data_IF_415812261261
#
_entry.id   IF_415812261261
#
_cell.length_a   1.000
_cell.length_b   1.000
_cell.length_c   1.000
_cell.angle_alpha   90.00
_cell.angle_beta   90.00
_cell.angle_gamma   90.00
#
_symmetry.space_group_name_H-M   'P 1'
#
loop_
_entity.id
_entity.type
_entity.pdbx_description
1 polymer ?
#
# COMPACT_ATOMS: atom_id res chain seq x y z
N UNK A 1 22.43 0.58 0.66
CA UNK A 1 20.94 0.67 0.16
C UNK A 1 20.11 0.10 0.82
N UNK A 2 19.28 1.11 1.73
CA UNK A 2 18.37 0.82 2.69
C UNK A 2 17.25 0.18 2.18
N UNK A 3 16.56 -0.97 2.60
CA UNK A 3 15.20 -1.76 2.18
C UNK A 3 14.40 -1.07 3.14
N UNK A 4 13.18 -1.22 3.16
CA UNK A 4 11.99 -0.27 4.05
C UNK A 4 10.90 -2.13 4.45
N UNK A 5 10.64 -1.30 6.14
CA UNK A 5 10.13 -2.34 6.28
C UNK A 5 8.76 -2.77 5.63
N UNK A 6 8.40 -4.03 5.66
CA UNK A 6 7.10 -4.98 5.21
C UNK A 6 6.12 -4.54 5.92
N UNK A 7 5.17 -3.54 5.77
CA UNK A 7 3.71 -3.29 6.39
C UNK A 7 2.57 -3.56 5.66
N UNK A 8 1.71 -3.86 6.34
CA UNK A 8 0.30 -3.98 5.83
C UNK A 8 -0.70 -3.05 6.61
N UNK A 9 -1.10 -1.76 5.96
CA UNK A 9 -2.17 -1.57 6.50
C UNK A 9 -3.75 -1.41 6.24
N UNK A 10 -4.49 -1.30 7.32
CA UNK A 10 -6.33 -1.70 6.58
C UNK A 10 -7.08 -0.35 7.02
N UNK A 11 -6.77 0.24 6.28
CA UNK A 11 -7.78 1.32 5.72
C UNK A 11 -9.10 1.75 5.50
N UNK A 12 -9.90 2.47 6.87
CA UNK A 12 -11.25 2.29 6.78
C UNK A 12 -11.71 3.60 5.81
N UNK A 13 -12.09 3.50 4.67
CA UNK A 13 -12.45 4.12 3.65
C UNK A 13 -14.08 4.48 3.29
N UNK A 14 -14.42 5.30 3.47
CA UNK A 14 -16.39 5.86 3.50
C UNK A 14 -16.54 5.92 1.67
N UNK A 15 -16.60 5.00 0.92
CA UNK A 15 -16.57 4.92 -0.55
C UNK A 15 -18.29 5.53 -1.16
N UNK A 16 -19.20 6.29 0.01
CA UNK A 16 -20.42 6.07 -0.32
C UNK A 16 -21.45 7.24 -1.10
N UNK A 17 -20.17 8.59 -1.14
CA UNK A 17 -20.34 9.24 -2.11
C UNK A 17 -19.12 9.54 -3.29
N UNK A 18 -19.32 9.86 -4.40
CA UNK A 18 -18.21 10.15 -5.73
C UNK A 18 -17.27 11.25 -5.47
N UNK A 19 -17.70 11.94 -4.25
CA UNK A 19 -16.40 13.16 -4.39
C UNK A 19 -15.84 12.33 -3.12
N UNK A 20 -15.55 11.00 -2.74
CA UNK A 20 -14.49 10.57 -1.70
C UNK A 20 -14.21 9.03 -2.85
N UNK A 21 -14.28 9.29 -3.25
CA UNK A 21 -13.52 8.51 -5.26
C UNK A 21 -12.34 9.22 -5.72
N UNK A 22 -11.39 9.86 -4.93
CA UNK A 22 -10.44 10.27 -5.73
C UNK A 22 -9.23 9.86 -5.01
N UNK A 23 -8.12 10.01 -5.96
CA UNK A 23 -6.53 9.86 -5.83
C UNK A 23 -6.20 9.83 -4.32
N UNK A 24 -6.98 11.71 -4.44
CA UNK A 24 -6.25 12.08 -2.89
C UNK A 24 -6.96 11.39 -1.97
N UNK A 25 -7.97 11.56 -1.77
CA UNK A 25 -8.61 10.89 -0.66
C UNK A 25 -7.81 9.48 -0.32
N UNK A 26 -7.95 8.63 -1.20
CA UNK A 26 -6.96 6.99 -0.58
C UNK A 26 -5.10 7.65 -0.69
N UNK A 27 -4.41 8.64 -0.85
CA UNK A 27 -3.38 8.76 -0.81
C UNK A 27 -3.30 9.38 1.06
N UNK A 28 -4.38 10.54 0.95
CA UNK A 28 -4.39 10.68 2.13
C UNK A 28 -5.11 9.98 3.30
N UNK A 29 -5.50 9.13 2.90
CA UNK A 29 -5.61 8.15 4.43
C UNK A 29 -4.76 6.87 4.39
N UNK A 30 -4.01 6.90 3.47
CA UNK A 30 -2.95 5.68 3.70
C UNK A 30 -1.83 6.71 4.14
N UNK A 31 -1.64 7.76 3.69
CA UNK A 31 -0.16 8.65 4.57
C UNK A 31 -0.80 8.94 5.80
N UNK A 32 -1.74 9.15 6.31
CA UNK A 32 -2.73 9.47 7.48
C UNK A 32 -2.38 8.13 8.56
N UNK A 33 -2.83 6.77 7.96
CA UNK A 33 -2.43 5.43 8.70
C UNK A 33 -0.62 5.18 8.82
N UNK A 34 -0.28 5.06 8.16
CA UNK A 34 1.64 5.08 8.08
C UNK A 34 1.57 5.76 8.93
N UNK A 35 1.40 7.38 9.10
CA UNK A 35 2.09 8.27 9.99
C UNK A 35 1.70 8.08 11.77
N UNK A 36 0.42 7.55 11.74
CA UNK A 36 -0.19 7.11 12.75
C UNK A 36 0.43 6.20 13.45
N UNK A 37 1.04 4.72 12.72
CA UNK A 37 1.51 3.96 13.22
C UNK A 37 3.18 4.19 13.54
N UNK A 38 3.32 5.02 13.80
CA UNK A 38 5.02 5.61 13.47
C UNK A 38 5.74 5.84 11.93
N UNK A 39 5.07 5.86 11.03
CA UNK A 39 5.80 5.73 9.70
C UNK A 39 6.50 4.80 9.03
N UNK A 40 6.89 4.89 8.12
CA UNK A 40 7.66 4.08 7.64
C UNK A 40 8.93 3.65 8.46
N UNK A 41 9.05 2.52 8.31
CA UNK A 41 10.63 1.68 9.54
C UNK A 41 11.36 1.64 8.26
N UNK A 42 12.70 1.74 7.94
CA UNK A 42 13.71 1.10 7.26
C UNK A 42 14.55 0.34 8.23
N UNK A 43 14.70 -1.10 6.98
CA UNK A 43 15.55 -1.75 7.97
C UNK A 43 16.78 -2.27 6.41
N UNK A 44 17.78 -2.21 7.26
CA UNK A 44 18.71 -3.17 6.46
C UNK A 44 19.21 -4.61 5.91
N UNK A 45 18.05 -5.27 6.32
CA UNK A 45 17.69 -6.84 6.09
C UNK A 45 16.37 -7.11 6.61
N UNK A 46 16.06 -8.35 5.83
CA UNK A 46 14.50 -8.73 5.80
C UNK A 46 14.79 -8.77 7.56
N UNK A 47 15.53 -10.04 8.14
CA UNK A 47 15.41 -10.51 9.32
C UNK A 47 15.40 -9.36 10.73
N UNK A 48 15.53 -7.75 10.01
CA UNK A 48 15.98 -7.19 11.02
C UNK A 48 14.52 -6.81 12.15
N UNK A 49 14.64 -6.48 13.33
CA UNK A 49 13.04 -6.11 14.06
C UNK A 49 13.66 -4.72 13.89
N UNK A 50 12.31 -3.54 13.40
CA UNK A 50 12.56 -2.18 13.30
C UNK A 50 12.25 -1.21 14.36
N UNK A 51 13.36 -0.54 14.62
CA UNK A 51 13.25 0.04 16.04
C UNK A 51 12.09 0.97 16.38
N UNK A 52 11.34 1.30 17.20
CA UNK A 52 10.30 1.88 17.59
C UNK A 52 10.48 3.17 16.92
N UNK A 53 11.66 3.85 17.36
CA UNK A 53 12.34 4.84 16.79
C UNK A 53 12.61 5.93 15.69
N UNK A 54 12.62 4.84 15.08
CA UNK A 54 13.27 5.32 13.31
C UNK A 54 12.23 5.38 12.18
N UNK A 55 11.09 5.37 12.35
CA UNK A 55 10.10 5.94 11.61
C UNK A 55 10.00 7.10 10.73
N UNK A 56 10.11 7.06 9.66
CA UNK A 56 10.00 8.14 8.69
C UNK A 56 8.75 8.89 8.34
N UNK A 57 8.15 9.88 8.59
CA UNK A 57 6.99 10.41 8.23
C UNK A 57 7.07 10.45 6.66
N UNK A 58 5.83 9.99 5.91
CA UNK A 58 5.59 10.27 4.57
C UNK A 58 4.37 11.37 4.31
N UNK A 59 5.06 11.55 3.06
CA UNK A 59 3.79 12.84 2.66
C UNK A 59 2.99 12.01 1.54
N UNK A 60 2.02 12.85 0.87
CA UNK A 60 1.43 12.22 -0.42
C UNK A 60 1.97 11.99 -1.75
N UNK A 61 2.89 12.84 -1.88
CA UNK A 61 4.07 13.29 -2.98
C UNK A 61 4.78 11.78 -2.86
N UNK A 62 5.06 11.35 -1.72
CA UNK A 62 5.67 10.06 -1.79
C UNK A 62 5.48 8.78 -1.94
N UNK A 63 3.83 9.14 -2.37
CA UNK A 63 3.40 7.59 -2.26
C UNK A 63 2.45 7.32 -3.62
N UNK A 64 3.05 6.28 -4.60
CA UNK A 64 2.20 5.89 -5.52
C UNK A 64 0.97 4.92 -5.29
N UNK A 65 -0.14 4.43 -6.06
CA UNK A 65 -0.93 3.74 -5.38
C UNK A 65 -1.19 2.69 -7.24
N UNK A 66 -1.59 1.56 -6.95
CA UNK A 66 -1.61 0.57 -7.96
C UNK A 66 -2.91 -0.53 -7.58
N UNK A 67 -3.67 -1.02 -8.79
CA UNK A 67 -4.47 -2.36 -8.78
C UNK A 67 -4.04 -3.15 -9.82
N UNK A 68 -4.09 -4.56 -8.95
CA UNK A 68 -3.51 -5.80 -9.77
C UNK A 68 -4.35 -5.60 -11.36
N UNK A 69 -4.00 -6.19 -12.03
CA UNK A 69 -4.38 -6.10 -13.29
C UNK A 69 -5.35 -7.36 -13.26
N UNK A 70 -5.07 -8.86 -12.35
CA UNK A 70 -6.18 -9.40 -11.89
C UNK A 70 -6.55 -9.59 -10.58
N UNK A 71 -7.80 -9.57 -9.83
CA UNK A 71 -7.64 -9.66 -9.03
C UNK A 71 -7.86 -11.05 -8.12
N UNK A 72 -7.68 -12.20 -8.52
CA UNK A 72 -7.36 -13.49 -8.32
C UNK A 72 -6.53 -13.46 -8.04
N UNK A 73 -5.31 -12.46 -8.52
CA UNK A 73 -3.77 -13.26 -8.73
C UNK A 73 -3.27 -11.91 -8.38
N UNK A 74 -3.28 -11.30 -7.23
CA UNK A 74 -2.61 -9.68 -6.84
C UNK A 74 -1.29 -10.31 -6.65
N UNK A 75 -0.56 -11.63 -6.23
CA UNK A 75 0.52 -11.63 -6.22
C UNK A 75 1.44 -11.83 -7.47
N UNK A 76 0.88 -11.82 -8.90
CA UNK A 76 1.39 -11.96 -9.88
C UNK A 76 2.30 -10.93 -10.18
N UNK A 77 2.20 -9.74 -9.81
CA UNK A 77 2.66 -8.33 -9.65
C UNK A 77 2.62 -7.92 -11.14
N UNK A 78 1.41 -7.88 -11.71
CA UNK A 78 1.17 -7.78 -12.68
C UNK A 78 -0.03 -5.98 -12.16
N UNK A 79 0.71 -4.93 -12.37
CA UNK A 79 0.23 -3.99 -11.72
C UNK A 79 -0.35 -2.85 -12.73
N UNK A 80 -1.38 -2.13 -12.31
CA UNK A 80 -1.71 -1.06 -13.13
C UNK A 80 -1.98 0.38 -12.47
N UNK A 81 -1.33 1.16 -12.87
CA UNK A 81 -0.72 2.22 -11.73
C UNK A 81 -2.07 3.54 -11.73
N UNK A 82 -2.33 3.88 -10.77
CA UNK A 82 -3.51 4.70 -10.28
C UNK A 82 -3.04 6.25 -10.82
N UNK A 83 -2.94 6.69 -11.34
CA UNK A 83 -2.38 8.22 -12.42
C UNK A 83 -3.02 9.17 -11.83
N UNK A 84 -4.44 9.28 -11.81
CA UNK A 84 -5.47 9.84 -11.76
C UNK A 84 -7.05 9.72 -11.15
N UNK A 85 -7.87 10.64 -10.74
CA UNK A 85 -9.02 10.23 -10.47
C UNK A 85 -9.88 9.79 -11.65
N UNK A 86 -9.60 9.74 -12.70
CA UNK A 86 -10.67 8.96 -13.83
C UNK A 86 -9.95 7.32 -13.64
N UNK A 87 -8.40 7.00 -13.71
CA UNK A 87 -8.36 5.75 -13.07
C UNK A 87 -9.41 5.09 -12.21
N UNK A 88 -9.50 5.30 -10.72
CA UNK A 88 -10.13 5.56 -9.27
C UNK A 88 -11.59 4.72 -10.14
N UNK A 89 -12.26 6.05 -10.97
CA UNK A 89 -13.61 6.10 -11.58
C UNK A 89 -13.77 4.73 -12.18
N UNK A 90 -12.85 4.53 -12.83
CA UNK A 90 -12.75 3.44 -14.14
C UNK A 90 -13.05 1.75 -13.49
N UNK A 91 -12.98 1.98 -12.19
CA UNK A 91 -12.73 0.79 -11.29
C UNK A 91 -13.55 0.27 -10.72
N UNK A 92 -14.36 -0.48 -10.64
CA UNK A 92 -15.52 -0.58 -9.93
C UNK A 92 -15.39 -1.54 -8.45
N UNK A 93 -14.30 -1.15 -7.77
CA UNK A 93 -14.06 -1.23 -6.62
C UNK A 93 -15.25 -2.35 -5.25
N UNK A 94 -14.79 -3.44 -4.63
CA UNK A 94 -15.71 -3.88 -3.90
C UNK A 94 -15.00 -4.07 -2.66
N UNK A 95 -15.71 -4.20 -1.80
CA UNK A 95 -15.33 -5.01 -0.08
C UNK A 95 -14.09 -5.88 -0.09
N UNK A 96 -12.69 -5.87 0.13
CA UNK A 96 -11.60 -6.25 0.00
C UNK A 96 -11.25 -6.59 -1.27
N UNK A 97 -11.10 -5.77 -1.83
CA UNK A 97 -10.14 -5.54 -2.95
C UNK A 97 -9.00 -4.86 -2.31
N UNK A 98 -7.58 -5.60 -3.16
CA UNK A 98 -6.44 -5.37 -3.03
C UNK A 98 -5.85 -4.09 -3.52
N UNK A 99 -5.30 -3.09 -3.02
CA UNK A 99 -4.73 -1.72 -3.31
C UNK A 99 -3.48 -2.03 -3.42
N UNK A 100 -1.83 -2.40 -3.75
CA UNK A 100 -0.92 -2.14 -3.42
C UNK A 100 -0.30 -0.42 -3.35
N UNK A 101 0.44 -0.59 -2.72
CA UNK A 101 1.16 1.24 -2.95
C UNK A 101 2.97 0.90 -2.50
N UNK A 102 3.06 1.91 -3.27
CA UNK A 102 4.70 2.01 -2.91
C UNK A 102 5.04 3.58 -3.25
N UNK A 103 6.28 3.79 -2.60
CA UNK A 103 7.05 4.67 -2.29
C UNK A 103 7.71 5.46 -3.91
N UNK A 104 7.25 6.73 -3.98
CA UNK A 104 7.41 7.61 -5.23
C UNK A 104 8.69 7.32 -6.32
N UNK A 105 9.75 6.47 -5.39
CA UNK A 105 10.91 6.29 -5.34
C UNK A 105 11.27 4.55 -5.85
N UNK A 106 10.81 3.85 -5.30
CA UNK A 106 11.12 2.59 -5.71
C UNK A 106 10.19 2.50 -7.40
N UNK A 107 11.18 1.44 -7.85
CA UNK A 107 10.88 1.03 -9.44
C UNK A 107 9.66 0.78 -9.88
N UNK A 108 9.53 -0.55 -8.88
CA UNK A 108 8.36 -1.86 -9.15
C UNK A 108 7.52 -1.72 -8.30
N UNK A 109 5.79 -2.11 -8.76
CA UNK A 109 5.25 -2.36 -7.47
C UNK A 109 5.26 -3.96 -7.28
N UNK A 110 6.03 -4.52 -6.05
CA UNK A 110 6.06 -5.77 -5.93
C UNK A 110 5.25 -6.06 -4.61
N UNK A 111 4.20 -6.94 -4.71
CA UNK A 111 4.04 -7.56 -3.35
C UNK A 111 4.42 -9.38 -3.60
N UNK A 112 4.44 -9.47 -1.97
CA UNK A 112 4.85 -11.17 -1.52
C UNK A 112 3.91 -11.65 -1.60
N UNK A 113 3.60 -12.65 -1.33
CA UNK A 113 2.27 -13.82 -0.78
C UNK A 113 2.46 -13.80 0.37
N UNK A 114 2.02 -13.63 1.54
CA UNK A 114 2.70 -13.83 3.18
C UNK A 114 2.10 -15.29 2.70
N UNK A 115 3.64 -16.00 3.17
CA UNK A 115 3.64 -17.65 3.49
C UNK A 115 2.96 -17.45 4.84
N UNK A 116 2.21 -18.37 5.33
CA UNK A 116 1.30 -18.50 6.57
C UNK A 116 2.54 -19.54 6.65
N UNK A 117 3.01 -20.01 7.88
CA UNK A 117 3.47 -21.07 8.47
C UNK A 117 2.57 -22.05 8.82
N UNK A 118 1.55 -23.44 7.61
CA UNK A 118 0.63 -23.92 8.73
C UNK A 118 1.26 -24.12 9.87
N UNK A 119 0.86 -24.06 11.02
CA UNK A 119 1.70 -25.01 12.10
C UNK A 119 1.41 -26.59 12.09
N UNK A 120 1.99 -27.28 11.48
CA UNK A 120 2.44 -28.59 11.09
C UNK A 120 2.18 -29.20 12.56
N UNK A 121 0.62 -30.08 12.40
CA UNK A 121 0.13 -30.26 13.99
C UNK A 121 0.17 -32.11 13.70
#
# INVERSE_FOLDING_TARGET
>A
MFKRARSSYVVSLILNQKKNLTLGYFIDALVQAINSSGGLRIIESIDEIPSAEDGIQVTAEDMELAYPKTRESPYANEWIHISDDSAIESVVLNDYDIIGFKHADDQDFGIEKPVYEEEMT
#
